data_IF_637322323264
#
_entry.id   IF_637322323264
#
_cell.length_a   1.000
_cell.length_b   1.000
_cell.length_c   1.000
_cell.angle_alpha   90.00
_cell.angle_beta   90.00
_cell.angle_gamma   90.00
#
_symmetry.space_group_name_H-M   'P 1'
#
loop_
_entity.id
_entity.type
_entity.pdbx_description
1 polymer ?
#
# COMPACT_ATOMS: atom_id res chain seq x y z
N UNK A 1 2.28 12.52 10.21
CA UNK A 1 3.85 12.04 10.04
C UNK A 1 3.47 10.98 8.73
N UNK A 2 4.65 10.79 8.55
CA UNK A 2 4.53 10.44 6.92
C UNK A 2 5.24 8.57 7.38
N UNK A 3 5.07 8.06 6.20
CA UNK A 3 6.17 6.95 6.58
C UNK A 3 6.59 6.34 4.98
N UNK A 4 7.56 5.75 4.62
CA UNK A 4 8.19 5.69 3.45
C UNK A 4 7.54 4.09 2.97
N UNK A 5 7.14 4.74 1.65
CA UNK A 5 6.32 3.68 0.60
C UNK A 5 6.48 3.70 -0.71
N UNK A 6 6.03 2.87 -1.56
CA UNK A 6 6.57 2.78 -2.84
C UNK A 6 5.92 2.60 -3.69
N UNK A 7 5.31 3.95 -4.20
CA UNK A 7 4.19 5.13 -4.81
C UNK A 7 4.28 4.75 -6.15
N UNK A 8 3.11 4.11 -7.20
CA UNK A 8 3.39 3.86 -8.51
C UNK A 8 2.23 5.06 -9.05
N UNK A 9 2.39 5.83 -10.04
CA UNK A 9 1.81 6.64 -10.67
C UNK A 9 1.73 6.99 -11.81
N UNK A 10 0.82 7.05 -12.79
CA UNK A 10 0.57 6.82 -14.22
C UNK A 10 0.74 8.80 -14.83
N UNK A 11 2.03 8.64 -15.41
CA UNK A 11 2.92 10.00 -16.04
C UNK A 11 2.49 9.57 -17.31
N UNK A 12 1.35 10.80 -18.41
CA UNK A 12 1.40 10.09 -20.06
C UNK A 12 1.60 9.33 -20.13
N UNK A 13 0.50 8.10 -19.63
CA UNK A 13 0.12 7.00 -20.16
C UNK A 13 1.40 5.99 -19.61
N UNK A 14 2.32 6.48 -19.19
CA UNK A 14 3.74 5.70 -18.26
C UNK A 14 3.36 5.46 -17.22
N UNK A 15 3.64 4.22 -16.36
CA UNK A 15 3.56 3.44 -14.70
C UNK A 15 5.20 3.75 -14.59
N UNK A 16 5.26 4.49 -13.42
CA UNK A 16 6.47 4.73 -13.26
C UNK A 16 6.67 4.83 -11.42
N UNK A 17 7.45 4.01 -10.45
CA UNK A 17 7.31 3.57 -9.38
C UNK A 17 8.45 4.41 -8.69
N UNK A 18 8.21 4.93 -7.63
CA UNK A 18 9.14 5.75 -6.89
C UNK A 18 9.35 5.72 -5.16
N UNK A 19 10.28 5.33 -4.45
CA UNK A 19 10.10 5.32 -2.82
C UNK A 19 9.97 6.87 -2.59
N UNK A 20 8.59 6.91 -1.44
CA UNK A 20 8.04 8.49 -1.57
C UNK A 20 7.77 8.40 0.39
N UNK A 21 7.44 9.26 0.77
CA UNK A 21 6.86 10.23 1.91
C UNK A 21 5.43 10.16 1.73
N UNK A 22 4.97 9.51 2.59
CA UNK A 22 3.05 9.45 2.16
C UNK A 22 2.73 9.48 3.69
N UNK A 23 1.80 10.51 4.06
CA UNK A 23 0.96 10.80 4.71
C UNK A 23 0.36 9.29 5.84
N UNK A 24 0.89 8.70 6.90
CA UNK A 24 0.19 7.61 7.56
C UNK A 24 -1.43 7.79 7.80
N UNK A 25 -2.16 7.24 7.66
CA UNK A 25 -4.10 7.12 7.19
C UNK A 25 -4.15 7.50 8.45
N UNK A 26 -5.51 7.79 8.81
CA UNK A 26 -6.93 7.73 9.53
C UNK A 26 -7.12 6.24 9.58
N UNK A 27 -7.46 5.53 10.50
CA UNK A 27 -7.74 4.40 10.73
C UNK A 27 -8.93 4.68 11.02
N UNK A 28 -9.87 4.12 10.15
CA UNK A 28 -11.67 3.86 10.43
C UNK A 28 -12.58 2.76 11.28
N UNK A 29 -13.28 2.73 12.12
CA UNK A 29 -13.51 2.12 12.74
C UNK A 29 -13.87 0.33 12.07
N UNK A 30 -13.17 -0.69 12.93
CA UNK A 30 -13.13 -1.97 12.53
C UNK A 30 -11.88 -1.96 11.98
N UNK A 31 -10.79 -1.37 11.79
CA UNK A 31 -10.07 -1.51 11.44
C UNK A 31 -8.64 -1.59 11.80
N UNK A 32 -7.19 -1.53 11.57
CA UNK A 32 -6.07 -1.64 12.40
C UNK A 32 -4.89 -1.13 11.70
N UNK A 33 -4.19 -0.25 12.27
CA UNK A 33 -2.88 0.37 11.23
C UNK A 33 -1.75 -0.28 11.87
N UNK A 34 -0.98 -1.12 10.85
CA UNK A 34 0.18 -1.91 10.53
C UNK A 34 1.17 -1.30 10.82
N UNK A 35 2.39 -1.03 11.37
CA UNK A 35 3.64 -1.04 11.07
C UNK A 35 4.02 -2.16 10.60
N UNK A 36 4.36 -2.25 9.08
CA UNK A 36 4.78 -3.36 8.16
C UNK A 36 6.33 -3.68 8.40
N UNK A 37 6.69 -4.63 8.61
CA UNK A 37 8.23 -5.40 8.15
C UNK A 37 8.49 -5.80 7.47
N UNK A 38 7.36 -6.78 6.52
CA UNK A 38 7.47 -7.51 5.90
C UNK A 38 6.57 -7.38 4.60
N UNK A 39 6.56 -7.91 3.67
CA UNK A 39 5.59 -8.08 2.20
C UNK A 39 6.56 -9.23 1.49
N UNK A 40 5.60 -9.48 0.60
CA UNK A 40 6.03 -10.11 -0.40
C UNK A 40 6.38 -9.82 -1.85
N UNK A 41 6.72 -10.93 -2.72
CA UNK A 41 6.46 -10.09 -4.57
C UNK A 41 5.51 -10.71 -5.26
N UNK A 42 4.76 -10.75 -5.93
CA UNK A 42 3.48 -11.69 -6.44
C UNK A 42 4.17 -11.17 -7.83
N UNK A 43 3.80 -11.89 -8.80
CA UNK A 43 3.17 -11.42 -10.28
C UNK A 43 2.07 -10.65 -10.26
N UNK A 44 1.33 -10.31 -9.59
CA UNK A 44 0.22 -9.65 -9.37
C UNK A 44 0.87 -8.21 -8.79
N UNK A 45 1.50 -8.14 -8.35
CA UNK A 45 1.97 -6.27 -7.90
C UNK A 45 3.32 -6.02 -8.98
N UNK A 46 3.62 -6.60 -9.55
CA UNK A 46 4.06 -6.21 -11.09
C UNK A 46 3.29 -6.35 -11.89
N UNK A 47 2.48 -6.73 -11.92
CA UNK A 47 1.00 -6.02 -12.78
C UNK A 47 0.46 -5.00 -12.52
N UNK A 48 -0.11 -4.83 -11.45
CA UNK A 48 0.27 -3.91 -10.29
C UNK A 48 0.79 -2.44 -10.86
N UNK A 49 2.04 -2.97 -10.94
CA UNK A 49 2.98 -1.43 -11.33
C UNK A 49 2.87 -1.68 -12.33
N UNK A 50 3.05 -1.80 -13.49
CA UNK A 50 3.27 -2.03 -14.64
C UNK A 50 1.67 -1.15 -15.62
N UNK A 51 0.46 -1.25 -14.71
CA UNK A 51 -0.56 -0.63 -15.32
C UNK A 51 -1.24 -1.63 -16.21
N UNK A 52 -1.49 -2.88 -16.07
CA UNK A 52 -2.15 -3.79 -16.64
C UNK A 52 -3.84 -3.37 -16.61
N UNK A 53 -4.47 -3.74 -17.36
CA UNK A 53 -5.48 -3.09 -17.17
C UNK A 53 -6.72 -4.38 -16.13
N UNK A 54 -7.53 -4.09 -15.77
CA UNK A 54 -8.32 -4.51 -14.72
C UNK A 54 -8.09 -4.51 -13.48
N UNK A 55 -6.24 -4.45 -12.87
CA UNK A 55 -5.61 -4.64 -11.95
C UNK A 55 -5.67 -3.92 -11.18
N UNK A 56 -5.37 -3.15 -11.22
CA UNK A 56 -5.65 -1.39 -10.66
C UNK A 56 -6.63 -0.80 -10.86
N UNK A 57 -7.49 -0.05 -10.33
CA UNK A 57 -8.56 1.18 -10.45
C UNK A 57 -8.37 2.60 -10.75
N UNK A 58 -6.97 2.66 -9.75
CA UNK A 58 -6.77 4.31 -9.42
C UNK A 58 -5.09 4.62 -9.31
N UNK A 59 -4.28 5.52 -9.81
CA UNK A 59 -3.19 5.81 -9.51
C UNK A 59 -3.55 6.96 -8.83
N UNK A 60 -2.39 7.72 -7.69
CA UNK A 60 -1.66 6.94 -7.89
C UNK A 60 -1.53 5.79 -6.39
N UNK A 61 -0.60 4.55 -6.62
CA UNK A 61 -1.44 3.19 -5.26
C UNK A 61 0.29 2.96 -5.12
N UNK A 62 -0.03 2.83 -3.84
CA UNK A 62 1.61 1.55 -2.97
C UNK A 62 0.80 -0.23 -3.44
N UNK A 63 1.40 -0.55 -4.37
CA UNK A 63 1.34 -2.12 -4.58
C UNK A 63 1.60 -2.89 -3.47
N UNK A 64 1.45 -4.07 -3.16
CA UNK A 64 1.61 -5.20 -2.12
C UNK A 64 0.43 -5.55 -1.66
N UNK A 65 0.25 -7.17 -2.22
CA UNK A 65 -0.89 -7.65 -1.57
C UNK A 65 -0.49 -8.36 -0.41
N UNK A 66 0.65 -8.37 0.37
CA UNK A 66 0.66 -9.34 1.54
C UNK A 66 1.35 -7.81 2.43
N UNK A 67 0.95 -8.31 3.72
CA UNK A 67 1.60 -7.63 4.83
C UNK A 67 1.85 -8.45 6.15
N UNK A 68 3.25 -8.24 7.25
CA UNK A 68 3.47 -8.75 8.10
C UNK A 68 3.98 -7.34 8.75
N UNK A 69 3.80 -7.44 10.09
CA UNK A 69 3.97 -6.31 10.95
C UNK A 69 3.55 -6.53 12.39
N UNK A 70 3.73 -5.27 12.52
CA UNK A 70 2.79 -4.80 14.40
C UNK A 70 1.60 -4.36 14.18
N UNK A 71 0.99 -4.41 14.72
CA UNK A 71 -0.60 -3.51 15.18
C UNK A 71 0.17 -2.53 15.73
N UNK A 72 -0.23 -0.87 15.15
CA UNK A 72 0.54 0.23 16.07
C UNK A 72 -0.96 0.90 17.05
N UNK A 73 -2.04 0.54 15.93
CA UNK A 73 -3.22 1.33 16.56
C UNK A 73 -4.32 0.48 16.04
N UNK A 74 -5.41 0.52 16.81
CA UNK A 74 -6.59 -0.38 16.60
C UNK A 74 -7.60 0.31 16.35
N UNK A 75 -9.22 -0.01 15.73
CA UNK A 75 -10.61 0.59 16.35
C UNK A 75 -11.02 -1.15 16.04
N UNK A 76 -10.64 -1.82 16.32
CA UNK A 76 -11.40 -2.97 16.22
C UNK A 76 -11.27 -3.76 17.47
N UNK A 77 -12.32 -4.41 17.91
CA UNK A 77 -12.20 -5.28 19.33
C UNK A 77 -11.20 -6.82 19.23
N UNK A 78 -10.53 -7.25 18.12
CA UNK A 78 -10.23 -8.11 17.83
C UNK A 78 -8.89 -8.37 17.83
N UNK A 79 -8.29 -6.90 18.39
CA UNK A 79 -6.67 -6.80 18.26
C UNK A 79 -6.52 -5.68 19.64
N UNK A 80 -5.46 -5.96 20.06
CA UNK A 80 -5.14 -5.14 21.34
C UNK A 80 -3.81 -5.19 21.38
#
# INVERSE_FOLDING_TARGET
MTYKGYLVEEINGSFVGNIKDIDIPKISDGNVLIKVKYSSLNYKDALASSGAKGVVRKYPFVPGIDVAGEVIETRSSKFS
#
